data_IF_860806829586
#
_entry.id   IF_860806829586
#
_cell.length_a   1.000
_cell.length_b   1.000
_cell.length_c   1.000
_cell.angle_alpha   90.00
_cell.angle_beta   90.00
_cell.angle_gamma   90.00
#
_symmetry.space_group_name_H-M   'P 1'
#
loop_
_entity.id
_entity.type
_entity.pdbx_description
1 polymer ?
#
# COMPACT_ATOMS: atom_id res chain seq x y z
N UNK A 1 23.22 8.25 -23.22
CA UNK A 1 22.14 8.24 -23.88
C UNK A 1 22.37 6.38 -23.70
N UNK A 2 20.89 6.32 -24.15
CA UNK A 2 20.35 4.74 -23.52
C UNK A 2 19.81 4.83 -25.48
N UNK A 3 20.33 3.63 -25.79
CA UNK A 3 20.04 3.03 -27.34
C UNK A 3 19.67 1.75 -27.26
N UNK A 4 18.19 1.56 -27.30
CA UNK A 4 17.43 -0.29 -27.32
C UNK A 4 17.41 -0.55 -28.70
N UNK A 5 17.79 -1.55 -29.14
CA UNK A 5 17.38 -2.52 -30.45
C UNK A 5 16.22 -3.27 -29.94
N UNK A 6 15.08 -3.68 -30.81
CA UNK A 6 14.42 -5.02 -30.26
C UNK A 6 14.02 -5.27 -31.85
N UNK A 7 14.11 -7.10 -31.36
CA UNK A 7 13.75 -7.38 -32.89
C UNK A 7 12.53 -8.21 -32.73
N UNK A 8 11.88 -8.33 -33.32
CA UNK A 8 10.48 -9.60 -33.24
C UNK A 8 10.41 -10.41 -34.82
N UNK A 9 10.57 -11.53 -35.23
CA UNK A 9 10.48 -12.03 -36.00
C UNK A 9 11.13 -11.19 -37.25
N UNK A 10 11.44 -10.58 -38.15
CA UNK A 10 11.60 -10.15 -39.34
C UNK A 10 11.53 -8.94 -39.30
N UNK A 11 10.53 -8.01 -38.09
CA UNK A 11 11.08 -6.56 -38.26
C UNK A 11 12.32 -6.57 -37.11
N UNK A 12 12.70 -5.72 -37.38
CA UNK A 12 13.95 -4.32 -36.41
C UNK A 12 13.47 -3.08 -36.06
N UNK A 13 13.76 -2.68 -35.00
CA UNK A 13 13.52 -1.46 -34.56
C UNK A 13 14.70 -0.65 -33.57
N UNK A 14 14.61 0.42 -33.47
CA UNK A 14 15.83 1.24 -32.52
C UNK A 14 15.27 2.23 -31.95
N UNK A 15 15.27 2.71 -30.41
CA UNK A 15 14.65 3.74 -30.04
C UNK A 15 16.03 4.59 -29.22
N UNK A 16 16.44 5.42 -29.41
CA UNK A 16 17.60 6.27 -28.18
C UNK A 16 16.88 7.52 -27.86
N UNK A 17 16.95 7.43 -26.00
CA UNK A 17 16.71 8.11 -25.24
C UNK A 17 17.62 8.85 -24.56
N UNK A 18 17.72 10.04 -24.25
CA UNK A 18 18.90 11.01 -23.24
C UNK A 18 18.41 10.37 -21.65
N UNK A 19 19.95 9.94 -21.31
CA UNK A 19 19.43 8.98 -19.58
C UNK A 19 19.48 10.74 -18.98
N UNK A 20 20.12 10.44 -17.11
CA UNK A 20 20.46 11.24 -16.73
C UNK A 20 21.46 12.18 -16.80
N UNK A 21 21.86 13.36 -16.48
CA UNK A 21 23.39 14.06 -16.81
C UNK A 21 24.17 13.33 -15.81
N UNK A 22 25.76 14.06 -16.31
CA UNK A 22 26.59 13.49 -15.17
C UNK A 22 26.73 13.45 -14.00
N UNK A 23 26.25 14.63 -14.09
CA UNK A 23 26.55 15.27 -12.33
C UNK A 23 25.26 14.77 -11.50
N UNK A 24 24.26 13.85 -11.91
CA UNK A 24 23.12 14.01 -11.27
C UNK A 24 23.37 12.81 -9.80
N UNK A 25 22.98 12.94 -8.84
CA UNK A 25 23.14 11.87 -7.71
C UNK A 25 23.04 10.42 -8.04
N UNK A 26 23.70 9.45 -7.54
CA UNK A 26 23.71 8.28 -7.74
C UNK A 26 22.74 7.41 -8.21
N UNK A 27 21.48 7.85 -7.00
CA UNK A 27 20.12 7.40 -7.01
C UNK A 27 19.34 7.46 -7.93
N UNK A 28 19.68 8.99 -8.03
CA UNK A 28 18.59 9.63 -8.94
C UNK A 28 18.99 9.77 -10.53
N UNK A 29 20.21 9.63 -10.79
CA UNK A 29 20.75 8.92 -12.40
C UNK A 29 20.30 7.59 -12.63
N UNK A 30 20.75 6.54 -11.35
CA UNK A 30 19.98 4.80 -11.65
C UNK A 30 18.66 5.29 -12.09
N UNK A 31 17.81 6.20 -11.62
CA UNK A 31 16.37 6.12 -11.35
C UNK A 31 15.60 6.58 -13.06
N UNK A 32 16.45 7.70 -13.61
CA UNK A 32 16.16 8.51 -14.69
C UNK A 32 16.89 7.65 -15.89
N UNK A 33 17.75 6.79 -15.29
CA UNK A 33 18.33 6.20 -16.34
C UNK A 33 17.44 4.88 -17.05
N UNK A 34 16.80 4.41 -15.81
CA UNK A 34 16.20 3.05 -15.26
C UNK A 34 14.27 3.34 -16.38
N UNK A 35 14.29 5.16 -16.51
CA UNK A 35 12.87 5.30 -17.07
C UNK A 35 13.38 5.77 -18.52
N UNK A 36 14.44 5.94 -18.73
CA UNK A 36 14.58 5.97 -20.64
C UNK A 36 15.03 4.81 -21.06
N UNK A 37 15.45 4.07 -20.28
CA UNK A 37 15.55 2.84 -20.83
C UNK A 37 14.26 2.03 -21.17
N UNK A 38 13.60 2.02 -20.22
CA UNK A 38 11.75 1.69 -20.31
C UNK A 38 11.65 2.23 -21.33
N UNK A 39 11.40 3.33 -21.75
CA UNK A 39 11.01 4.41 -22.60
C UNK A 39 11.37 4.31 -23.55
N UNK A 40 12.74 3.99 -24.13
CA UNK A 40 12.98 3.61 -25.44
C UNK A 40 12.82 2.03 -25.94
N UNK A 41 12.54 1.36 -24.73
CA UNK A 41 11.62 -0.32 -25.13
C UNK A 41 10.44 0.36 -25.50
N UNK A 42 9.43 0.85 -25.02
CA UNK A 42 8.03 1.27 -25.34
C UNK A 42 8.19 1.44 -26.52
N UNK A 43 8.66 2.52 -27.00
CA UNK A 43 9.05 3.28 -28.49
C UNK A 43 9.36 2.38 -29.58
N UNK A 44 10.18 1.27 -29.05
CA UNK A 44 10.18 -0.05 -30.11
C UNK A 44 9.33 -0.92 -30.00
N UNK A 45 8.26 -0.99 -29.10
CA UNK A 45 7.36 -2.13 -28.97
C UNK A 45 5.99 -1.55 -29.80
N UNK A 46 5.94 -0.26 -29.59
CA UNK A 46 4.52 0.56 -30.09
C UNK A 46 5.19 0.77 -32.04
N UNK A 47 6.03 0.99 -32.01
CA UNK A 47 6.54 0.56 -33.71
C UNK A 47 6.50 -0.53 -34.71
N UNK A 48 6.96 -1.56 -33.40
CA UNK A 48 6.67 -3.15 -34.06
C UNK A 48 5.20 -3.64 -34.50
N UNK A 49 3.91 -3.14 -33.24
CA UNK A 49 3.06 -4.14 -33.15
C UNK A 49 2.06 -2.71 -33.46
N UNK A 50 1.85 -1.74 -33.36
CA UNK A 50 1.28 -0.61 -33.74
C UNK A 50 0.15 -0.21 -32.46
N UNK A 51 0.72 -0.97 -31.43
CA UNK A 51 -0.38 -0.70 -30.12
C UNK A 51 0.38 0.16 -28.80
N UNK A 52 -0.06 0.55 -28.19
CA UNK A 52 -0.24 1.70 -27.23
C UNK A 52 -0.49 1.10 -26.14
N UNK A 53 0.00 1.49 -24.69
CA UNK A 53 -0.58 0.48 -23.46
C UNK A 53 -1.56 2.36 -22.34
N UNK A 54 -2.42 1.64 -21.96
CA UNK A 54 -3.71 2.37 -21.48
C UNK A 54 -2.22 3.68 -20.40
N UNK A 55 -1.57 3.34 -19.99
CA UNK A 55 -0.25 4.31 -18.87
C UNK A 55 1.23 4.08 -19.96
N UNK A 56 1.30 4.06 -21.22
CA UNK A 56 2.13 4.47 -21.76
C UNK A 56 3.50 3.75 -20.95
N UNK A 57 4.78 4.15 -21.14
CA UNK A 57 6.12 3.44 -20.61
C UNK A 57 5.84 2.88 -19.08
N UNK A 58 5.16 3.11 -18.56
CA UNK A 58 4.70 3.33 -16.96
C UNK A 58 4.78 1.67 -16.48
N UNK A 59 5.75 1.10 -16.02
CA UNK A 59 6.01 -0.18 -15.34
C UNK A 59 5.65 0.21 -13.83
N UNK A 60 4.83 -0.73 -13.34
CA UNK A 60 5.25 -0.93 -11.58
C UNK A 60 5.04 0.49 -10.83
N UNK A 61 4.74 2.10 -11.53
CA UNK A 61 5.25 3.08 -11.07
C UNK A 61 4.09 3.68 -10.35
N UNK A 62 4.17 4.53 -9.28
CA UNK A 62 2.71 5.48 -8.82
C UNK A 62 2.45 6.30 -9.70
N UNK A 63 1.45 6.34 -10.78
CA UNK A 63 1.30 7.16 -11.58
C UNK A 63 1.11 8.38 -11.63
N UNK A 64 -0.16 8.52 -9.98
CA UNK A 64 0.04 9.88 -9.82
C UNK A 64 1.06 10.84 -8.74
N UNK A 65 1.78 9.62 -7.94
CA UNK A 65 3.39 10.51 -7.65
C UNK A 65 4.12 11.11 -8.54
N UNK A 66 4.37 10.25 -10.02
CA UNK A 66 5.00 10.96 -10.74
C UNK A 66 4.48 12.09 -11.51
N UNK A 67 3.46 11.75 -11.70
CA UNK A 67 2.58 13.26 -12.17
C UNK A 67 2.80 14.66 -11.32
N UNK A 68 2.32 14.44 -10.03
CA UNK A 68 2.98 15.01 -8.88
C UNK A 68 4.67 15.93 -8.81
N UNK A 69 5.13 14.94 -8.58
CA UNK A 69 6.92 15.52 -9.75
C UNK A 69 6.55 15.77 -10.76
N UNK A 70 6.26 15.49 -11.87
CA UNK A 70 6.11 16.31 -12.77
C UNK A 70 6.02 17.69 -12.85
N UNK A 71 5.03 18.03 -12.52
CA UNK A 71 4.00 18.97 -11.85
C UNK A 71 4.96 19.69 -11.27
N UNK A 72 5.68 19.48 -10.03
CA UNK A 72 6.57 20.35 -9.00
C UNK A 72 7.81 20.94 -10.39
N UNK A 73 8.14 19.79 -11.00
CA UNK A 73 9.31 20.16 -12.08
C UNK A 73 8.92 21.00 -13.26
N UNK A 74 7.49 21.60 -13.53
CA UNK A 74 6.88 22.57 -14.69
C UNK A 74 7.12 21.45 -15.90
N UNK A 75 7.40 20.12 -15.86
CA UNK A 75 7.42 18.72 -16.62
C UNK A 75 6.10 18.23 -17.09
N UNK A 76 5.31 18.90 -16.71
CA UNK A 76 3.72 18.20 -16.72
C UNK A 76 3.33 17.57 -17.80
N UNK A 77 4.10 17.90 -19.25
CA UNK A 77 3.51 17.73 -20.66
C UNK A 77 4.32 16.40 -20.63
N UNK A 78 5.11 16.07 -20.40
CA UNK A 78 6.38 14.95 -20.50
C UNK A 78 4.55 14.37 -20.17
N UNK A 79 4.51 13.89 -19.21
CA UNK A 79 3.22 12.64 -18.77
C UNK A 79 2.48 11.62 -19.93
N UNK A 80 2.08 12.80 -21.03
CA UNK A 80 1.26 12.24 -21.98
C UNK A 80 2.27 12.11 -23.21
N UNK A 81 3.15 13.52 -23.70
CA UNK A 81 4.10 13.55 -24.85
C UNK A 81 5.18 12.41 -24.70
N UNK A 82 5.79 12.45 -23.50
CA UNK A 82 7.08 11.63 -23.65
C UNK A 82 6.60 10.26 -23.17
N UNK A 83 6.00 10.23 -22.07
CA UNK A 83 6.09 8.89 -21.11
C UNK A 83 4.73 7.95 -22.21
N UNK A 84 3.65 8.67 -23.35
CA UNK A 84 2.90 8.03 -23.66
C UNK A 84 1.61 7.29 -22.64
N UNK A 85 1.33 8.44 -21.88
CA UNK A 85 -0.19 8.13 -21.23
C UNK A 85 -1.20 8.33 -21.78
N UNK A 86 -2.13 7.61 -21.70
CA UNK A 86 -3.36 7.66 -22.52
C UNK A 86 -3.92 9.35 -21.97
N UNK A 87 -4.54 9.97 -22.41
CA UNK A 87 -5.03 11.55 -21.95
C UNK A 87 -6.36 11.16 -21.34
N UNK A 88 -6.80 10.35 -21.28
CA UNK A 88 -7.85 9.93 -20.06
C UNK A 88 -7.25 9.31 -18.45
N UNK A 89 -6.29 8.61 -18.99
CA UNK A 89 -5.52 8.08 -17.56
C UNK A 89 -4.75 9.20 -16.87
N UNK A 90 -4.47 10.35 -17.63
CA UNK A 90 -3.65 11.60 -17.16
C UNK A 90 -4.72 12.43 -16.80
N UNK A 91 -6.13 12.58 -17.35
CA UNK A 91 -6.97 13.05 -16.72
C UNK A 91 -7.55 12.45 -14.68
N UNK A 92 -7.51 11.06 -15.10
CA UNK A 92 -7.84 10.30 -13.79
C UNK A 92 -6.69 10.10 -12.78
N UNK A 93 -5.20 10.39 -13.11
CA UNK A 93 -4.71 10.62 -12.47
C UNK A 93 -4.70 12.31 -11.95
N UNK A 94 -4.89 13.27 -12.46
CA UNK A 94 -5.40 14.60 -12.13
C UNK A 94 -6.41 14.75 -11.35
N UNK A 95 -7.15 14.00 -11.29
CA UNK A 95 -8.53 14.26 -10.50
C UNK A 95 -8.32 13.56 -9.25
N UNK A 96 -7.52 12.50 -8.45
CA UNK A 96 -6.78 11.92 -8.20
C UNK A 96 -6.28 12.90 -7.31
N UNK A 97 -5.48 13.64 -7.53
CA UNK A 97 -4.97 14.76 -7.17
C UNK A 97 -5.10 15.61 -6.26
N UNK A 98 -6.08 16.08 -6.81
CA UNK A 98 -7.22 17.39 -6.93
C UNK A 98 -7.69 17.01 -5.48
N UNK A 99 -8.47 15.77 -5.50
CA UNK A 99 -9.09 14.99 -4.07
C UNK A 99 -8.36 14.88 -3.02
N UNK A 100 -6.56 14.34 -3.43
CA UNK A 100 -5.77 14.29 -2.44
C UNK A 100 -5.59 15.04 -1.57
N UNK A 101 -5.37 16.56 -2.74
CA UNK A 101 -5.16 17.76 -2.18
C UNK A 101 -6.07 18.75 -1.28
N UNK A 102 -7.70 17.99 -1.49
CA UNK A 102 -8.84 18.84 -0.85
C UNK A 102 -8.63 17.60 0.39
N UNK A 103 -8.61 16.49 0.38
CA UNK A 103 -8.35 15.91 2.18
C UNK A 103 -7.10 16.92 2.62
N UNK A 104 -5.86 16.74 2.00
CA UNK A 104 -4.73 16.97 2.39
C UNK A 104 -4.73 18.80 3.81
N UNK A 105 -5.67 19.80 2.72
CA UNK A 105 -5.89 21.00 3.27
C UNK A 105 -6.81 21.44 4.88
N UNK A 106 -8.06 19.90 4.63
CA UNK A 106 -8.70 19.97 5.46
C UNK A 106 -7.95 19.38 6.86
N UNK A 107 -6.65 18.62 6.54
CA UNK A 107 -6.04 18.04 7.51
C UNK A 107 -4.70 18.81 8.06
N UNK A 108 -5.55 18.89 9.49
CA UNK A 108 -4.19 19.81 9.93
C UNK A 108 -2.59 19.03 9.64
N UNK A 109 -1.81 19.93 9.01
CA UNK A 109 -0.51 20.00 8.77
C UNK A 109 0.95 19.16 9.41
N UNK A 110 0.32 20.10 11.25
CA UNK A 110 0.77 19.52 12.27
C UNK A 110 0.42 18.01 12.44
N UNK A 111 -0.33 17.60 12.24
CA UNK A 111 -0.93 16.21 12.88
C UNK A 111 -0.28 14.80 12.42
N UNK A 112 -0.35 13.86 12.75
CA UNK A 112 0.59 12.52 12.33
C UNK A 112 -0.23 11.66 11.84
N UNK A 113 0.45 10.61 10.89
CA UNK A 113 -0.24 9.66 10.84
C UNK A 113 0.61 8.46 11.43
N UNK A 114 -0.42 7.29 12.12
CA UNK A 114 0.56 6.14 13.01
C UNK A 114 0.30 5.04 11.88
N UNK A 115 1.58 4.12 11.65
CA UNK A 115 1.38 3.08 11.04
C UNK A 115 1.63 1.85 11.99
N UNK A 116 1.07 1.05 12.59
CA UNK A 116 1.51 -0.22 13.25
C UNK A 116 1.61 -1.42 12.59
N UNK A 117 3.07 -2.05 12.25
CA UNK A 117 2.99 -3.39 11.42
C UNK A 117 2.99 -4.28 12.32
N UNK A 118 2.05 -5.38 12.25
CA UNK A 118 1.74 -6.49 12.63
C UNK A 118 2.80 -7.44 11.43
N UNK A 119 3.93 -8.56 11.42
CA UNK A 119 4.30 -9.01 10.44
C UNK A 119 4.21 -10.67 10.33
N UNK A 120 2.99 -11.04 11.17
CA UNK A 120 2.50 -12.35 11.20
C UNK A 120 1.25 -12.77 10.08
N UNK A 121 1.84 -14.04 9.90
CA UNK A 121 0.31 -14.74 9.02
C UNK A 121 0.21 -15.64 9.29
N UNK A 122 -1.03 -17.04 9.40
CA UNK A 122 -1.23 -17.65 9.64
C UNK A 122 -0.64 -18.79 8.56
N UNK A 123 -0.99 -18.22 7.12
CA UNK A 123 -0.21 -19.03 6.15
C UNK A 123 0.04 -17.93 4.98
N UNK A 124 1.46 -18.45 3.93
CA UNK A 124 2.01 -17.44 3.08
C UNK A 124 1.21 -17.50 1.68
N UNK A 125 0.65 -16.46 1.34
CA UNK A 125 -0.24 -16.04 0.32
C UNK A 125 1.15 -16.59 -1.08
N UNK A 126 1.11 -17.10 -2.29
CA UNK A 126 1.97 -17.12 -3.34
C UNK A 126 2.36 -15.72 -3.53
N UNK A 127 1.38 -15.05 -3.84
CA UNK A 127 1.87 -13.72 -4.10
C UNK A 127 2.26 -12.63 -3.55
N UNK A 128 2.34 -12.60 -2.19
CA UNK A 128 2.57 -11.90 -1.21
C UNK A 128 4.23 -11.26 -1.25
N UNK A 129 4.29 -10.11 -1.23
CA UNK A 129 5.57 -9.66 -2.06
C UNK A 129 6.14 -8.82 -0.09
N UNK A 130 4.82 -8.72 0.94
CA UNK A 130 5.02 -8.05 2.22
C UNK A 130 6.18 -8.94 3.30
N UNK A 131 6.81 -7.90 3.95
CA UNK A 131 7.67 -9.36 5.10
C UNK A 131 7.33 -9.71 5.96
N UNK A 132 5.97 -10.34 5.80
CA UNK A 132 5.07 -11.37 7.04
C UNK A 132 5.51 -12.68 6.81
N UNK A 133 5.66 -13.29 7.73
CA UNK A 133 6.48 -14.43 8.34
C UNK A 133 4.79 -15.41 8.62
N UNK A 134 5.16 -17.10 8.89
CA UNK A 134 4.59 -17.46 9.74
C UNK A 134 4.96 -17.55 11.05
N UNK A 135 4.77 -17.29 12.34
CA UNK A 135 5.17 -17.14 13.12
C UNK A 135 5.68 -18.78 13.82
N UNK A 136 6.59 -18.79 14.64
CA UNK A 136 7.58 -19.61 15.25
C UNK A 136 6.92 -19.62 16.55
N UNK A 137 7.32 -20.48 17.65
CA UNK A 137 6.94 -20.72 18.71
C UNK A 137 7.71 -19.38 19.22
N UNK A 138 7.00 -18.59 20.34
CA UNK A 138 7.82 -17.70 20.86
C UNK A 138 8.06 -16.43 20.48
N UNK A 139 8.22 -16.23 18.86
CA UNK A 139 8.40 -15.32 18.01
C UNK A 139 7.58 -13.85 18.10
N UNK A 140 5.92 -14.57 18.46
CA UNK A 140 4.55 -13.27 18.49
C UNK A 140 5.14 -13.10 19.49
N UNK A 141 4.94 -13.20 21.24
CA UNK A 141 5.62 -12.69 22.07
C UNK A 141 6.53 -11.93 22.20
N UNK A 142 7.93 -12.17 22.00
CA UNK A 142 9.30 -11.77 21.78
C UNK A 142 8.46 -10.19 21.10
N UNK A 143 7.68 -10.51 19.75
CA UNK A 143 8.08 -9.23 19.15
C UNK A 143 6.72 -8.24 19.54
N UNK A 144 5.51 -8.77 20.30
CA UNK A 144 4.85 -8.26 20.64
C UNK A 144 5.14 -7.14 21.89
N UNK A 145 5.92 -7.84 22.73
CA UNK A 145 7.06 -7.37 23.90
C UNK A 145 7.67 -6.14 23.62
N UNK A 146 8.37 -5.81 22.24
CA UNK A 146 8.95 -5.29 21.71
C UNK A 146 8.07 -4.03 21.02
N UNK A 147 7.12 -4.43 20.07
CA UNK A 147 5.98 -3.42 19.85
C UNK A 147 5.27 -2.27 20.89
N UNK A 148 5.32 -2.83 22.21
CA UNK A 148 4.62 -2.40 22.98
C UNK A 148 5.57 -0.92 23.17
N UNK A 149 7.20 -1.72 23.94
CA UNK A 149 8.17 -0.71 24.19
C UNK A 149 8.16 0.54 23.06
N UNK A 150 8.11 0.21 21.87
CA UNK A 150 7.93 1.60 20.74
C UNK A 150 6.94 2.21 20.77
N UNK A 151 6.08 1.46 21.32
CA UNK A 151 4.51 2.46 21.17
C UNK A 151 4.35 3.43 22.16
N UNK A 152 4.85 3.25 23.32
CA UNK A 152 5.23 3.70 24.56
C UNK A 152 6.13 4.98 24.28
N UNK A 153 7.47 4.68 23.87
CA UNK A 153 8.60 5.60 23.57
C UNK A 153 7.73 6.71 22.63
N UNK A 154 7.05 6.16 21.43
CA UNK A 154 6.46 6.99 20.33
C UNK A 154 5.12 8.06 20.75
N UNK A 155 4.53 7.23 21.71
CA UNK A 155 3.40 8.34 22.53
C UNK A 155 4.09 9.30 23.02
N UNK A 156 5.51 8.92 24.23
CA UNK A 156 6.09 10.45 24.89
C UNK A 156 6.74 10.95 24.07
N UNK A 157 7.37 10.41 22.55
CA UNK A 157 7.82 11.97 21.58
C UNK A 157 6.74 12.70 21.03
N UNK A 158 5.80 11.81 20.60
CA UNK A 158 4.66 12.47 20.47
C UNK A 158 4.19 13.81 21.20
N UNK A 159 4.10 13.83 22.81
CA UNK A 159 3.86 14.41 23.43
C UNK A 159 4.70 15.68 23.52
N UNK A 160 6.16 15.17 24.02
CA UNK A 160 6.89 16.20 23.53
C UNK A 160 7.33 17.25 23.07
N UNK A 161 6.68 17.14 21.26
CA UNK A 161 6.47 18.01 20.29
C UNK A 161 4.88 18.23 20.10
N UNK A 162 4.28 18.11 20.88
CA UNK A 162 2.60 18.84 21.10
C UNK A 162 1.57 18.84 20.06
N UNK A 163 2.43 17.22 19.07
CA UNK A 163 1.73 17.11 17.72
C UNK A 163 0.27 16.00 18.10
N UNK A 164 -0.72 16.21 17.37
CA UNK A 164 -2.09 15.28 17.31
C UNK A 164 -1.97 14.72 16.09
N UNK A 165 -3.05 13.25 16.64
CA UNK A 165 -2.53 12.33 15.56
C UNK A 165 -4.69 12.45 14.82
N UNK A 166 -3.89 12.17 13.50
CA UNK A 166 -4.96 12.25 12.78
C UNK A 166 -5.96 10.94 12.32
N UNK A 167 -5.11 10.01 12.15
CA UNK A 167 -5.33 8.48 11.65
C UNK A 167 -4.13 7.68 12.56
N UNK A 168 -4.79 6.29 12.53
CA UNK A 168 -3.87 5.00 13.35
C UNK A 168 -4.30 3.77 11.91
N UNK A 169 -3.12 3.19 11.41
CA UNK A 169 -3.28 1.99 10.90
C UNK A 169 -2.84 0.89 10.78
N UNK A 170 -3.63 0.04 11.96
CA UNK A 170 -2.63 -1.22 11.68
C UNK A 170 -3.12 -2.32 10.57
N UNK A 171 -1.75 -2.76 10.12
CA UNK A 171 -1.45 -3.66 9.05
C UNK A 171 -0.75 -4.53 9.18
N UNK A 172 0.02 -4.90 8.15
CA UNK A 172 0.94 -5.67 7.55
C UNK A 172 1.28 -6.82 7.28
N UNK A 173 1.00 -8.07 7.88
CA UNK A 173 0.73 -9.27 6.87
C UNK A 173 -0.56 -9.47 7.38
N UNK A 174 -1.32 -9.86 8.65
CA UNK A 174 -2.56 -9.81 9.67
C UNK A 174 -2.51 -9.64 10.82
N UNK A 175 -3.01 -8.32 11.28
CA UNK A 175 -3.23 -8.33 12.70
C UNK A 175 -4.10 -9.03 13.54
N UNK A 176 -4.85 -9.47 13.12
CA UNK A 176 -6.17 -10.46 13.38
C UNK A 176 -5.43 -12.10 13.53
N UNK A 177 -3.79 -12.29 12.96
CA UNK A 177 -3.30 -13.25 13.73
C UNK A 177 -2.56 -13.49 14.94
N UNK A 178 -2.61 -12.07 15.24
CA UNK A 178 -2.45 -11.97 17.21
C UNK A 178 -3.26 -12.94 18.01
N UNK A 179 -3.23 -13.16 19.43
CA UNK A 179 -4.04 -13.77 19.74
C UNK A 179 -5.01 -12.72 20.53
N UNK A 180 -5.84 -13.29 20.94
CA UNK A 180 -6.75 -11.98 21.69
C UNK A 180 -6.35 -11.09 23.08
N UNK A 181 -5.46 -11.45 23.51
CA UNK A 181 -4.81 -11.66 24.79
C UNK A 181 -3.54 -10.32 24.01
N UNK A 182 -2.76 -10.73 23.42
CA UNK A 182 -1.41 -9.82 22.47
C UNK A 182 -2.48 -8.59 21.86
N UNK A 183 -3.77 -9.23 20.94
CA UNK A 183 -4.41 -7.85 20.85
C UNK A 183 -4.81 -6.84 21.03
N UNK A 184 -5.54 -7.20 22.61
CA UNK A 184 -5.29 -6.36 23.40
C UNK A 184 -4.23 -5.78 24.21
N UNK A 185 -3.36 -6.12 24.75
CA UNK A 185 -2.44 -5.76 24.89
C UNK A 185 -1.68 -4.45 24.22
N UNK A 186 -1.79 -4.89 22.83
CA UNK A 186 -1.11 -3.93 21.84
C UNK A 186 -2.21 -2.81 21.52
N UNK A 187 -3.65 -3.19 21.80
CA UNK A 187 -4.25 -2.15 20.90
C UNK A 187 -4.58 -0.88 22.37
N UNK A 188 -4.54 -1.61 24.45
CA UNK A 188 -4.92 -0.92 25.01
C UNK A 188 -3.21 0.06 25.49
N UNK A 189 -1.96 -0.44 24.83
CA UNK A 189 -1.00 0.75 24.84
C UNK A 189 -0.92 1.50 23.41
N UNK A 190 -1.45 1.38 22.75
CA UNK A 190 -2.09 2.29 21.71
C UNK A 190 -2.65 3.27 22.25
N UNK A 191 -4.00 2.83 22.69
CA UNK A 191 -4.39 3.57 23.62
C UNK A 191 -4.22 4.60 24.31
N UNK A 192 -3.40 4.14 24.88
CA UNK A 192 -2.93 5.04 26.38
C UNK A 192 -1.63 5.94 25.95
N UNK A 193 -0.90 5.25 24.90
CA UNK A 193 0.22 6.02 24.34
C UNK A 193 -0.40 7.28 23.24
N UNK A 194 -1.35 7.10 21.77
CA UNK A 194 -1.54 7.75 21.52
C UNK A 194 -3.05 8.54 21.52
N UNK A 195 -3.95 8.46 22.42
CA UNK A 195 -5.41 8.94 23.06
C UNK A 195 -6.70 7.90 22.15
N UNK A 196 -7.49 8.94 22.06
CA UNK A 196 -8.87 8.10 21.14
C UNK A 196 -9.22 9.18 20.53
N UNK A 197 -10.05 9.28 19.13
CA UNK A 197 -11.20 10.24 18.74
C UNK A 197 -10.78 10.48 17.26
N UNK A 198 -9.65 9.62 16.67
CA UNK A 198 -9.06 9.67 15.27
C UNK A 198 -9.61 8.54 14.57
N UNK A 199 -9.43 8.67 12.75
CA UNK A 199 -9.14 7.47 11.97
C UNK A 199 -8.79 6.31 12.61
N UNK A 200 -9.37 5.20 12.97
CA UNK A 200 -8.68 3.80 13.65
C UNK A 200 -9.20 2.67 12.23
N UNK A 201 -8.00 2.50 11.37
CA UNK A 201 -8.27 1.54 10.64
C UNK A 201 -7.32 -0.09 10.82
N UNK A 202 -8.33 -1.17 11.31
CA UNK A 202 -7.83 -2.59 11.37
C UNK A 202 -7.65 -3.25 9.99
N UNK A 203 -6.49 -3.59 9.90
CA UNK A 203 -6.18 -4.82 9.21
C UNK A 203 -7.11 -5.74 8.58
N UNK A 204 -8.16 -6.51 9.08
CA UNK A 204 -8.65 -7.72 9.65
C UNK A 204 -7.94 -8.44 8.25
N UNK A 205 -6.88 -8.55 7.56
CA UNK A 205 -7.19 -8.95 6.03
C UNK A 205 -7.39 -10.85 5.51
N UNK A 206 -7.82 -11.49 6.85
CA UNK A 206 -7.91 -13.17 6.44
C UNK A 206 -8.86 -13.66 7.43
N UNK A 207 -10.38 -13.83 6.57
CA UNK A 207 -11.21 -14.35 7.35
C UNK A 207 -11.26 -15.67 8.71
N UNK A 208 -10.67 -16.24 7.83
CA UNK A 208 -9.97 -17.22 8.99
C UNK A 208 -9.04 -16.73 10.57
N UNK A 209 -8.97 -15.79 10.46
CA UNK A 209 -8.52 -14.84 11.79
C UNK A 209 -9.69 -14.42 12.08
N UNK A 210 -10.85 -14.08 11.87
CA UNK A 210 -11.57 -12.54 12.45
C UNK A 210 -12.62 -14.04 13.44
N UNK A 211 -13.03 -13.24 14.59
CA UNK A 211 -13.49 -13.62 15.39
C UNK A 211 -14.28 -12.70 16.26
N UNK A 212 -15.52 -13.10 16.76
CA UNK A 212 -16.88 -12.09 17.31
C UNK A 212 -15.50 -11.33 18.72
N UNK A 213 -15.03 -12.15 19.30
CA UNK A 213 -13.81 -11.79 20.46
C UNK A 213 -12.72 -10.48 19.97
N UNK A 214 -12.25 -11.13 18.70
CA UNK A 214 -11.76 -10.05 18.18
C UNK A 214 -12.28 -8.91 17.16
N UNK A 215 -13.34 -8.87 17.01
CA UNK A 215 -14.01 -7.41 16.83
C UNK A 215 -14.71 -7.06 17.63
N UNK A 216 -15.02 -7.66 18.68
CA UNK A 216 -15.45 -7.11 19.96
C UNK A 216 -14.28 -6.05 20.97
N UNK A 217 -12.52 -6.59 20.81
CA UNK A 217 -11.64 -6.00 21.41
C UNK A 217 -11.51 -4.55 20.45
N UNK A 218 -11.38 -5.19 19.12
CA UNK A 218 -11.13 -3.91 18.07
C UNK A 218 -12.26 -2.69 18.53
N UNK A 219 -13.42 -2.92 18.73
CA UNK A 219 -14.44 -2.01 18.86
C UNK A 219 -14.53 -0.96 20.29
N UNK A 220 -13.57 -2.12 21.44
CA UNK A 220 -13.47 -1.42 22.78
C UNK A 220 -12.25 -0.69 22.65
N UNK A 221 -11.46 -0.56 21.83
CA UNK A 221 -10.43 0.08 21.77
C UNK A 221 -10.51 1.58 20.53
N UNK A 222 -11.64 1.75 19.84
CA UNK A 222 -11.86 2.50 19.10
C UNK A 222 -11.75 2.33 17.34
N UNK A 223 -11.38 1.17 17.00
CA UNK A 223 -11.23 0.72 15.37
C UNK A 223 -12.61 1.23 15.17
N UNK A 224 -12.63 1.89 13.93
CA UNK A 224 -14.22 2.70 13.34
C UNK A 224 -14.14 2.24 12.13
N UNK A 225 -12.96 1.93 11.36
CA UNK A 225 -12.21 1.05 10.21
C UNK A 225 -11.77 -0.35 10.01
N UNK A 226 -12.71 -0.95 9.32
CA UNK A 226 -12.19 -2.64 9.02
C UNK A 226 -12.01 -3.06 7.77
N UNK A 227 -10.95 -3.54 7.66
CA UNK A 227 -10.59 -4.17 6.35
C UNK A 227 -10.30 -5.20 6.00
N UNK A 228 -11.75 -6.16 5.31
CA UNK A 228 -12.12 -7.33 5.35
C UNK A 228 -11.42 -7.85 3.60
N UNK A 229 -10.64 -8.66 3.54
CA UNK A 229 -9.75 -8.40 2.02
C UNK A 229 -10.30 -9.82 1.17
N UNK A 230 -11.04 -9.95 0.75
CA UNK A 230 -11.63 -11.03 0.06
C UNK A 230 -10.42 -11.59 -1.25
N UNK A 231 -9.46 -10.92 -1.23
CA UNK A 231 -8.84 -11.64 -2.57
C UNK A 231 -9.30 -11.89 -4.25
N UNK A 232 -10.28 -12.71 -3.76
CA UNK A 232 -11.18 -13.10 -4.68
C UNK A 232 -12.51 -13.74 -4.30
N UNK A 233 -13.53 -13.74 -4.76
CA UNK A 233 -14.93 -14.68 -4.28
C UNK A 233 -14.52 -16.15 -4.99
N UNK A 234 -13.73 -16.21 -5.85
CA UNK A 234 -13.47 -17.79 -6.67
C UNK A 234 -12.74 -18.79 -5.50
N UNK A 235 -13.35 -19.69 -4.87
CA UNK A 235 -12.93 -20.76 -4.19
C UNK A 235 -11.63 -21.42 -4.82
N UNK A 236 -11.75 -21.75 -6.41
CA UNK A 236 -10.88 -22.46 -7.07
C UNK A 236 -9.20 -21.82 -6.72
N UNK A 237 -9.75 -19.86 -7.14
CA UNK A 237 -8.46 -19.13 -7.17
C UNK A 237 -7.97 -19.02 -5.72
N UNK A 238 -8.88 -18.60 -4.37
CA UNK A 238 -8.10 -18.77 -3.06
C UNK A 238 -7.60 -19.92 -2.96
N UNK A 239 -7.96 -21.54 -3.21
CA UNK A 239 -7.06 -22.51 -2.99
C UNK A 239 -5.47 -21.99 -3.72
N UNK A 240 -5.32 -21.77 -5.30
CA UNK A 240 -4.35 -21.65 -5.75
C UNK A 240 -3.44 -20.93 -4.65
N UNK A 241 -3.74 -19.30 -4.68
CA UNK A 241 -2.87 -18.54 -3.87
C UNK A 241 -2.92 -18.76 -1.95
N UNK A 242 -3.19 -19.86 -2.25
CA UNK A 242 -2.76 -20.35 -0.31
C UNK A 242 -3.38 -19.91 0.63
N UNK A 243 -4.60 -19.11 0.18
CA UNK A 243 -6.03 -18.73 1.11
C UNK A 243 -6.68 -20.27 1.69
N UNK A 244 -6.71 -20.12 2.80
CA UNK A 244 -7.79 -21.38 3.32
C UNK A 244 -9.08 -21.36 3.94
N UNK A 245 -9.40 -20.11 3.35
CA UNK A 245 -11.23 -19.63 3.60
C UNK A 245 -11.38 -20.04 2.16
N UNK A 246 -12.67 -19.38 2.11
CA UNK A 246 -13.87 -19.92 1.13
C UNK A 246 -14.68 -18.20 0.87
N UNK A 247 -15.54 -18.10 -0.45
CA UNK A 247 -16.29 -17.07 -0.44
C UNK A 247 -17.59 -16.68 0.59
N UNK A 248 -17.43 -18.03 1.01
CA UNK A 248 -19.07 -18.36 1.95
C UNK A 248 -18.00 -17.73 3.27
N UNK A 249 -17.40 -18.06 4.00
CA UNK A 249 -16.68 -17.34 4.59
C UNK A 249 -15.97 -16.10 4.65
N UNK A 250 -15.68 -15.47 3.77
CA UNK A 250 -15.51 -14.02 3.70
C UNK A 250 -17.22 -13.64 3.69
N UNK A 251 -18.05 -13.84 3.35
CA UNK A 251 -19.41 -13.60 3.23
C UNK A 251 -20.26 -13.50 4.96
N UNK A 252 -19.53 -14.44 5.34
CA UNK A 252 -19.84 -14.81 7.09
C UNK A 252 -19.26 -13.38 7.70
N UNK A 253 -18.11 -13.33 7.69
CA UNK A 253 -17.04 -11.89 8.26
C UNK A 253 -17.73 -11.04 8.20
N UNK A 254 -18.08 -10.72 6.64
CA UNK A 254 -18.51 -9.68 6.87
C UNK A 254 -19.79 -9.08 7.66
N UNK A 255 -20.83 -10.59 7.51
CA UNK A 255 -22.30 -10.05 8.31
C UNK A 255 -21.80 -10.13 9.25
N UNK A 256 -20.94 -11.05 9.87
CA UNK A 256 -20.34 -10.82 11.42
C UNK A 256 -19.78 -9.20 11.73
N UNK A 257 -18.66 -8.56 11.32
CA UNK A 257 -18.16 -7.25 10.96
C UNK A 257 -19.67 -6.29 11.20
N UNK A 258 -20.78 -6.38 10.21
CA UNK A 258 -21.67 -5.51 10.56
C UNK A 258 -22.71 -5.66 11.43
N UNK A 259 -22.95 -7.30 12.35
CA UNK A 259 -23.26 -7.50 13.37
C UNK A 259 -22.50 -6.45 14.68
N UNK A 260 -21.42 -6.39 14.45
CA UNK A 260 -20.65 -6.41 15.54
C UNK A 260 -20.83 -4.44 15.78
N UNK A 261 -21.44 -3.95 14.31
CA UNK A 261 -21.37 -2.36 14.70
C UNK A 261 -20.47 -1.49 13.76
N UNK A 262 -19.17 -2.31 12.83
CA UNK A 262 -18.61 -1.68 11.77
C UNK A 262 -19.57 -1.49 10.37
N UNK A 263 -19.72 0.19 10.36
CA UNK A 263 -20.25 1.04 9.16
C UNK A 263 -19.52 0.95 8.27
N UNK A 264 -17.89 1.26 8.76
CA UNK A 264 -16.78 1.31 7.68
C UNK A 264 -15.89 0.01 7.17
#
# INVERSE_FOLDING_TARGET
>A
RHTVKVTMGDKQTSAQIEGAALDEQPMIKKRLDKRAAKLAVYQCMVQLTGRTQPWGSLTGVRPVNLLRQLEAEGARDQFVEMLGVHPEKAQLAESIIERQDAMMRETDQSSLCIYVGIPFCITRCSYCSFPAVVAKKGQRESYVAALLQEIEAAGEMIRRQHKSICAVYMGGGTPTALTDQQMRCVMEAMQRAFGTGYEYTLEAGRPDTITREKLGIARMYGVNRLCINPQTMQNKTLERIGRRHTAEDIEACYALARQEGFTH
#
